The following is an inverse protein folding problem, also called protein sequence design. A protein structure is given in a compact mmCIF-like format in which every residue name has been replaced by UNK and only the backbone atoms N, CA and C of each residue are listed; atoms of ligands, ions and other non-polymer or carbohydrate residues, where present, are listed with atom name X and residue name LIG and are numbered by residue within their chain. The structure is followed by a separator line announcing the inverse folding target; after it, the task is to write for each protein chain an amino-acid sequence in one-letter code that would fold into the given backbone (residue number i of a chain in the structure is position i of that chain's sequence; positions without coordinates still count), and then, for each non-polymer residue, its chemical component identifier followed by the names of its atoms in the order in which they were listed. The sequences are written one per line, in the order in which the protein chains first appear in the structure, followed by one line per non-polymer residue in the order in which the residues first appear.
data_IF_149540302149
#
_entry.id   IF_149540302149
#
_cell.length_a   1.000
_cell.length_b   1.000
_cell.length_c   1.000
_cell.angle_alpha   90.00
_cell.angle_beta   90.00
_cell.angle_gamma   90.00
#
_symmetry.space_group_name_H-M   'P 1'
#
loop_
_entity.id
_entity.type
_entity.pdbx_description
1 polymer ?
#
# COMPACT_ATOMS: atom_id res chain seq x y z
N UNK A 1 12.14 28.21 -29.23
CA UNK A 1 11.58 27.05 -29.66
C UNK A 1 11.20 26.24 -28.11
N UNK A 2 10.24 26.23 -27.84
CA UNK A 2 9.59 25.59 -26.50
C UNK A 2 10.59 23.98 -27.26
N UNK A 3 11.37 22.94 -26.72
CA UNK A 3 11.87 21.75 -26.36
C UNK A 3 10.97 21.05 -25.63
N UNK A 4 9.88 20.26 -26.53
CA UNK A 4 8.43 19.54 -26.13
C UNK A 4 9.03 18.18 -25.99
N UNK A 5 9.37 17.68 -24.66
CA UNK A 5 9.79 16.60 -24.16
C UNK A 5 7.92 15.47 -23.66
N UNK A 6 8.00 14.63 -25.00
CA UNK A 6 7.27 13.89 -24.98
C UNK A 6 6.27 13.75 -23.54
N UNK A 7 4.74 13.65 -23.53
CA UNK A 7 4.64 13.47 -21.99
C UNK A 7 4.55 11.93 -22.09
N UNK A 8 3.91 10.92 -23.58
CA UNK A 8 3.88 9.30 -23.39
C UNK A 8 5.43 8.77 -22.96
N UNK A 9 6.54 9.61 -23.14
CA UNK A 9 7.91 8.97 -22.58
C UNK A 9 7.61 8.52 -21.21
N UNK A 10 6.54 9.08 -20.21
CA UNK A 10 6.58 8.73 -18.71
C UNK A 10 5.70 8.11 -18.54
N UNK A 11 5.03 7.46 -19.72
CA UNK A 11 3.82 6.48 -19.49
C UNK A 11 4.51 5.00 -19.90
N UNK A 12 4.01 4.63 -18.71
CA UNK A 12 4.61 3.00 -18.87
C UNK A 12 5.99 2.33 -18.37
N UNK A 13 6.72 3.76 -17.63
CA UNK A 13 8.26 3.24 -17.07
C UNK A 13 8.53 1.99 -16.38
N UNK A 14 7.29 1.41 -15.74
CA UNK A 14 7.39 0.11 -15.20
C UNK A 14 7.85 -0.68 -15.75
N UNK A 15 6.93 -0.70 -17.30
CA UNK A 15 6.54 -1.51 -17.96
C UNK A 15 7.78 -1.84 -19.12
N UNK A 16 8.25 -0.60 -19.02
CA UNK A 16 9.59 -0.77 -20.29
C UNK A 16 10.55 -2.29 -20.19
N UNK A 17 10.86 -2.59 -21.24
CA UNK A 17 12.20 -3.35 -21.73
C UNK A 17 13.20 -2.71 -20.96
N UNK A 18 14.16 -3.84 -20.33
CA UNK A 18 15.55 -3.40 -19.72
C UNK A 18 16.50 -2.65 -20.98
N UNK A 19 16.03 -3.56 -22.13
CA UNK A 19 16.70 -2.94 -23.52
C UNK A 19 16.92 -1.68 -23.89
N UNK A 20 17.66 -1.05 -24.04
CA UNK A 20 17.78 0.07 -24.86
C UNK A 20 18.35 1.19 -24.06
N UNK A 21 19.54 1.95 -24.63
CA UNK A 21 20.10 3.55 -24.29
C UNK A 21 19.98 4.09 -25.02
N UNK A 22 19.34 5.27 -25.10
CA UNK A 22 19.44 6.79 -25.86
C UNK A 22 20.00 7.97 -25.93
N UNK A 23 20.64 7.86 -26.80
CA UNK A 23 21.94 9.27 -26.74
C UNK A 23 21.10 10.59 -27.17
N UNK A 24 21.29 11.57 -26.02
CA UNK A 24 20.28 12.77 -25.76
C UNK A 24 20.91 13.87 -26.47
N UNK A 25 20.14 14.66 -27.23
CA UNK A 25 20.74 15.74 -27.67
C UNK A 25 20.98 16.97 -26.58
N UNK A 26 22.34 17.52 -26.11
CA UNK A 26 22.31 18.81 -25.53
C UNK A 26 20.93 19.43 -24.76
N UNK A 27 20.55 20.09 -25.55
CA UNK A 27 18.82 20.58 -25.74
C UNK A 27 17.84 19.85 -24.60
N UNK A 28 17.96 18.57 -25.22
CA UNK A 28 17.15 17.77 -25.04
C UNK A 28 17.22 16.82 -23.60
N UNK A 29 18.13 16.96 -23.28
CA UNK A 29 19.03 16.46 -22.14
C UNK A 29 18.72 17.80 -21.19
N UNK A 30 18.96 18.96 -21.52
CA UNK A 30 18.70 19.95 -20.31
C UNK A 30 16.93 20.13 -20.13
N UNK A 31 16.25 20.31 -21.12
CA UNK A 31 15.15 20.22 -20.46
C UNK A 31 14.27 18.64 -20.07
N UNK A 32 15.15 17.83 -20.11
CA UNK A 32 14.70 16.55 -19.19
C UNK A 32 15.35 16.71 -17.56
N UNK A 33 16.13 17.54 -17.35
CA UNK A 33 16.78 17.97 -16.07
C UNK A 33 15.94 18.97 -15.50
N UNK A 34 15.33 19.77 -16.16
CA UNK A 34 14.89 20.98 -15.95
C UNK A 34 13.19 20.83 -15.43
N UNK A 35 12.83 19.77 -15.91
CA UNK A 35 11.99 18.99 -15.49
C UNK A 35 11.20 18.52 -14.39
N UNK A 36 12.66 18.23 -13.28
CA UNK A 36 12.52 17.37 -12.59
C UNK A 36 12.12 15.91 -12.47
N UNK A 37 12.51 14.72 -11.34
CA UNK A 37 12.25 14.08 -11.21
C UNK A 37 10.80 12.92 -11.66
N UNK A 38 10.07 12.65 -12.82
CA UNK A 38 8.97 12.50 -13.33
C UNK A 38 8.64 10.91 -12.39
N UNK A 39 7.16 10.71 -11.88
CA UNK A 39 6.73 9.63 -10.88
C UNK A 39 5.71 8.76 -11.42
N UNK A 40 5.90 7.73 -11.45
CA UNK A 40 4.71 6.80 -11.42
C UNK A 40 4.56 5.71 -10.75
N UNK A 41 3.13 5.80 -9.68
CA UNK A 41 3.21 4.21 -9.29
C UNK A 41 1.84 3.98 -9.58
N UNK A 42 1.57 2.64 -9.73
CA UNK A 42 0.37 1.59 -10.30
C UNK A 42 0.24 -0.10 -9.87
N UNK A 43 -1.23 -0.06 -10.05
CA UNK A 43 -2.00 -1.14 -9.34
C UNK A 43 -2.64 -1.51 -8.23
N UNK A 44 -3.24 -2.29 -8.40
CA UNK A 44 -4.13 -2.96 -6.93
C UNK A 44 -3.61 -3.66 -6.49
N UNK A 45 -3.31 -3.04 -5.20
CA UNK A 45 -2.81 -4.38 -4.20
C UNK A 45 -3.77 -5.34 -3.22
N UNK A 46 -4.81 -4.85 -2.87
CA UNK A 46 -5.72 -5.00 -2.12
C UNK A 46 -7.11 -4.92 -2.98
N UNK A 47 -8.18 -5.55 -3.40
CA UNK A 47 -9.89 -5.45 -4.21
C UNK A 47 -10.25 -6.46 -3.18
N UNK A 48 -11.38 -5.48 -2.07
CA UNK A 48 -12.77 -6.09 -1.58
C UNK A 48 -13.33 -7.14 -2.65
N UNK A 49 -14.01 -8.20 -1.75
CA UNK A 49 -15.02 -9.10 -2.48
C UNK A 49 -16.65 -8.53 -2.34
N UNK A 50 -16.96 -8.52 -3.33
CA UNK A 50 -18.62 -8.22 -3.38
C UNK A 50 -19.52 -9.27 -2.07
N UNK A 51 -20.02 -8.43 -1.68
CA UNK A 51 -21.06 -9.32 -0.84
C UNK A 51 -22.74 -8.77 -1.37
N UNK A 52 -23.36 -9.68 -1.46
CA UNK A 52 -25.01 -9.27 -1.99
C UNK A 52 -25.69 -9.37 -1.57
N UNK A 53 -25.90 -8.01 -0.74
CA UNK A 53 -26.80 -7.30 0.67
C UNK A 53 -27.51 -6.48 0.09
N UNK A 54 -29.16 -7.10 0.39
CA UNK A 54 -30.21 -5.88 -0.20
C UNK A 54 -30.27 -5.05 1.55
N UNK A 55 -30.49 -3.67 1.32
CA UNK A 55 -30.59 -2.70 1.76
C UNK A 55 -31.70 -3.49 2.74
N UNK A 56 -31.78 -2.79 4.60
CA UNK A 56 -32.85 -3.40 4.94
C UNK A 56 -33.57 -2.42 5.68
N UNK A 57 -35.18 -2.63 5.70
CA UNK A 57 -35.73 -1.33 6.42
C UNK A 57 -35.33 -1.02 7.58
N UNK A 58 -35.88 0.41 8.37
CA UNK A 58 -35.59 0.92 9.49
C UNK A 58 -36.14 -0.19 10.45
N UNK A 59 -37.06 -0.19 10.02
CA UNK A 59 -38.39 -1.45 11.06
C UNK A 59 -37.05 -2.43 11.35
N UNK A 60 -36.53 -3.40 10.35
CA UNK A 60 -35.84 -4.24 10.66
C UNK A 60 -34.83 -3.94 11.73
N UNK A 61 -34.16 -2.58 11.27
CA UNK A 61 -32.49 -2.14 12.05
C UNK A 61 -33.06 -2.06 13.15
N UNK A 62 -33.96 -1.52 13.44
CA UNK A 62 -34.23 -0.82 15.25
C UNK A 62 -34.85 -2.55 15.48
N UNK A 63 -35.20 -3.24 15.27
CA UNK A 63 -35.83 -4.59 15.70
C UNK A 63 -34.42 -5.49 15.90
N UNK A 64 -34.07 -5.91 15.42
CA UNK A 64 -32.53 -6.51 15.16
C UNK A 64 -32.02 -6.55 16.99
N UNK A 65 -31.79 -7.60 17.07
CA UNK A 65 -31.51 -7.79 19.05
C UNK A 65 -29.31 -7.93 18.26
N UNK A 66 -28.57 -7.12 18.75
CA UNK A 66 -27.38 -7.20 18.43
C UNK A 66 -26.58 -7.72 19.94
N UNK A 67 -25.59 -8.40 19.45
CA UNK A 67 -24.81 -8.84 20.62
C UNK A 67 -23.42 -8.04 20.99
N UNK A 68 -23.52 -6.82 21.56
CA UNK A 68 -22.76 -6.00 22.19
C UNK A 68 -21.21 -6.47 23.13
N UNK A 69 -20.34 -6.49 22.13
CA UNK A 69 -18.81 -6.55 23.01
C UNK A 69 -18.79 -6.33 24.25
N UNK A 70 -18.79 -7.00 25.64
CA UNK A 70 -18.48 -6.41 27.02
C UNK A 70 -17.31 -5.63 26.87
N UNK A 71 -16.85 -4.40 26.53
CA UNK A 71 -15.48 -3.65 26.59
C UNK A 71 -16.53 -2.18 27.07
N UNK A 72 -15.07 -1.52 27.75
CA UNK A 72 -15.58 0.03 27.65
C UNK A 72 -15.37 0.91 26.29
N UNK A 73 -15.71 2.09 25.71
CA UNK A 73 -14.62 2.31 24.45
C UNK A 73 -14.09 3.52 25.18
N UNK A 74 -13.05 3.77 23.99
CA UNK A 74 -12.73 5.06 24.33
C UNK A 74 -13.52 6.44 24.28
N UNK A 75 -13.14 7.76 24.60
CA UNK A 75 -13.99 9.14 24.41
C UNK A 75 -14.32 9.06 23.20
N UNK A 76 -13.53 8.55 21.96
CA UNK A 76 -13.40 8.58 20.70
C UNK A 76 -13.83 7.35 19.72
N UNK A 77 -14.15 6.26 20.51
CA UNK A 77 -14.85 5.46 20.10
C UNK A 77 -16.54 5.02 20.04
N UNK A 78 -16.67 4.08 19.30
CA UNK A 78 -18.38 3.88 19.21
C UNK A 78 -18.47 2.64 18.78
N UNK A 79 -19.53 1.79 18.84
CA UNK A 79 -19.68 0.85 17.99
C UNK A 79 -20.69 0.42 16.88
N UNK A 80 -19.90 0.13 15.95
CA UNK A 80 -20.97 0.04 14.41
C UNK A 80 -21.09 -1.52 14.28
N UNK A 81 -22.22 -1.70 13.76
CA UNK A 81 -22.70 -3.33 13.18
C UNK A 81 -22.87 -3.42 11.45
N UNK A 82 -22.91 -4.27 11.37
CA UNK A 82 -22.43 -4.96 9.55
C UNK A 82 -23.46 -6.39 9.75
N UNK A 83 -23.21 -6.83 8.83
CA UNK A 83 -24.01 -8.55 8.36
C UNK A 83 -22.58 -8.89 8.34
N UNK A 84 -22.78 -9.68 9.20
CA UNK A 84 -21.50 -11.09 8.39
C UNK A 84 -21.26 -11.68 7.08
N UNK A 85 -20.09 -11.23 6.31
CA UNK A 85 -20.13 -11.54 5.04
C UNK A 85 -20.16 -13.20 4.62
N UNK A 86 -19.95 -13.79 5.93
CA UNK A 86 -20.27 -15.30 5.67
C UNK A 86 -21.33 -15.56 6.16
N UNK A 87 -21.92 -15.04 6.63
CA UNK A 87 -23.53 -15.69 7.07
C UNK A 87 -23.89 -13.96 7.54
N UNK A 88 -25.22 -14.37 6.52
CA UNK A 88 -26.01 -12.77 6.72
C UNK A 88 -26.81 -12.62 7.35
N UNK A 89 -27.65 -13.78 8.46
CA UNK A 89 -28.64 -14.25 9.17
C UNK A 89 -27.69 -13.50 10.57
N UNK A 90 -26.00 -13.32 10.70
CA UNK A 90 -25.52 -12.88 11.74
C UNK A 90 -25.11 -11.52 11.50
N UNK A 91 -25.24 -10.40 12.69
CA UNK A 91 -24.57 -9.28 12.57
C UNK A 91 -23.26 -9.17 13.05
N UNK A 92 -22.06 -8.51 13.06
CA UNK A 92 -21.09 -8.26 13.80
C UNK A 92 -20.96 -6.86 14.31
N UNK A 93 -20.73 -6.94 15.38
CA UNK A 93 -20.49 -5.48 16.20
C UNK A 93 -19.09 -5.36 16.63
N UNK A 94 -18.17 -4.14 15.80
CA UNK A 94 -17.23 -3.76 15.85
C UNK A 94 -16.78 -2.60 16.90
N UNK A 95 -15.70 -2.51 17.62
CA UNK A 95 -15.24 -0.87 17.81
C UNK A 95 -14.60 -0.42 16.63
N UNK A 96 -15.26 1.12 16.31
CA UNK A 96 -14.70 1.81 15.45
C UNK A 96 -14.40 2.63 15.78
N UNK A 97 -13.27 4.23 15.45
CA UNK A 97 -13.05 5.13 15.49
C UNK A 97 -14.02 6.22 14.96
N UNK A 98 -14.29 7.29 15.51
CA UNK A 98 -15.02 8.37 14.89
C UNK A 98 -14.95 9.06 13.50
N UNK A 99 -13.63 9.23 13.61
CA UNK A 99 -12.88 9.53 12.29
C UNK A 99 -12.98 8.99 11.52
N UNK A 100 -12.82 7.80 11.73
CA UNK A 100 -13.11 6.39 10.38
C UNK A 100 -14.35 6.58 9.97
N UNK A 101 -15.47 6.44 11.28
CA UNK A 101 -16.80 6.77 10.61
C UNK A 101 -17.43 7.69 9.71
N UNK A 102 -16.67 8.95 10.67
CA UNK A 102 -17.00 10.38 10.23
C UNK A 102 -16.29 10.30 8.26
N UNK A 103 -15.49 9.59 8.04
CA UNK A 103 -14.88 9.24 6.26
C UNK A 103 -15.96 8.36 5.39
N UNK A 104 -16.65 7.74 6.32
CA UNK A 104 -17.13 6.46 5.58
C UNK A 104 -18.54 7.03 5.05
N UNK A 105 -19.05 8.01 6.28
CA UNK A 105 -20.09 9.17 6.23
C UNK A 105 -20.25 10.53 5.23
N UNK A 106 -18.92 10.81 4.36
CA UNK A 106 -18.67 11.55 3.82
C UNK A 106 -18.93 10.75 2.46
N UNK A 107 -18.03 9.54 2.42
CA UNK A 107 -18.27 9.30 1.12
C UNK A 107 -19.70 8.25 0.55
N UNK A 108 -20.08 8.04 1.55
CA UNK A 108 -21.58 7.02 1.50
C UNK A 108 -22.61 7.96 2.06
N UNK A 109 -24.19 7.12 1.05
CA UNK A 109 -25.23 8.20 1.59
C UNK A 109 -25.42 8.02 2.88
N UNK A 110 -26.18 9.49 3.36
CA UNK A 110 -26.37 9.18 5.00
C UNK A 110 -27.93 8.31 5.29
N UNK A 111 -28.16 7.91 3.99
CA UNK A 111 -29.22 6.53 4.62
C UNK A 111 -28.98 4.79 5.08
N UNK A 112 -27.30 4.90 4.37
CA UNK A 112 -26.57 4.24 4.87
C UNK A 112 -25.97 3.77 6.35
N UNK A 113 -26.22 5.05 7.00
CA UNK A 113 -26.01 4.83 8.32
C UNK A 113 -27.31 4.99 9.69
N UNK A 114 -27.06 3.80 10.44
CA UNK A 114 -28.52 3.77 11.08
C UNK A 114 -28.34 4.15 12.42
N UNK A 115 -28.09 5.50 12.93
CA UNK A 115 -27.94 5.24 14.56
C UNK A 115 -29.27 4.76 15.21
N UNK A 116 -28.99 3.81 15.87
CA UNK A 116 -30.00 3.20 17.40
C UNK A 116 -29.84 3.60 18.45
N UNK A 117 -31.18 3.34 19.12
CA UNK A 117 -31.50 4.00 20.40
C UNK A 117 -30.60 3.61 21.53
N UNK A 118 -29.47 2.33 21.08
CA UNK A 118 -29.05 1.64 22.35
C UNK A 118 -27.07 2.02 22.10
N UNK A 119 -27.08 3.39 20.54
CA UNK A 119 -25.93 3.78 20.68
C UNK A 119 -25.03 3.11 19.45
N UNK A 120 -25.51 2.10 18.66
CA UNK A 120 -24.39 1.17 18.19
C UNK A 120 -25.46 2.05 16.76
N UNK A 121 -23.75 2.27 15.62
CA UNK A 121 -24.64 2.65 14.60
C UNK A 121 -24.61 1.25 13.73
N UNK A 122 -26.11 1.05 13.37
CA UNK A 122 -25.96 0.09 11.51
C UNK A 122 -25.81 0.61 10.75
N UNK A 123 -24.58 -0.10 10.20
CA UNK A 123 -24.27 0.28 8.43
C UNK A 123 -25.61 -0.47 7.74
N UNK A 124 -25.71 -0.03 6.53
CA UNK A 124 -26.80 -0.43 5.37
C UNK A 124 -26.38 0.10 4.26
N UNK A 125 -26.57 -0.61 3.11
CA UNK A 125 -26.72 -0.26 2.02
C UNK A 125 -25.30 -0.34 1.02
N UNK A 126 -25.14 0.42 0.67
CA UNK A 126 -23.50 0.47 -0.30
C UNK A 126 -22.36 0.50 1.01
N UNK A 127 -22.59 1.17 2.66
CA UNK A 127 -21.43 1.22 3.40
C UNK A 127 -21.33 -0.25 4.19
N UNK A 128 -22.68 -0.69 4.28
CA UNK A 128 -22.47 -1.85 4.38
C UNK A 128 -21.70 -3.02 3.89
N UNK A 129 -22.22 -2.93 2.53
CA UNK A 129 -21.61 -3.88 1.33
C UNK A 129 -19.63 -3.56 1.70
N UNK A 130 -19.25 -2.52 1.47
CA UNK A 130 -18.07 -2.39 1.93
C UNK A 130 -16.96 -2.81 2.51
N UNK A 131 -17.65 -2.20 4.09
CA UNK A 131 -16.83 -2.69 5.59
C UNK A 131 -17.35 -4.45 5.05
N UNK A 132 -18.70 -5.04 5.17
CA UNK A 132 -18.37 -6.59 5.14
C UNK A 132 -17.44 -6.89 3.94
N UNK A 133 -17.42 -6.10 2.97
CA UNK A 133 -16.76 -7.31 1.59
C UNK A 133 -15.08 -7.18 1.85
N UNK A 134 -14.38 -5.54 2.69
CA UNK A 134 -13.25 -5.77 3.29
C UNK A 134 -12.83 -6.81 4.14
N UNK A 135 -13.75 -7.49 5.03
CA UNK A 135 -13.76 -8.21 6.06
C UNK A 135 -13.88 -9.85 5.41
N UNK A 136 -14.64 -9.51 4.33
CA UNK A 136 -14.57 -10.78 3.63
C UNK A 136 -12.76 -10.79 3.44
N UNK A 137 -12.60 -10.04 2.19
CA UNK A 137 -10.88 -10.26 1.46
C UNK A 137 -10.02 -10.76 2.97
N UNK A 138 -10.11 -9.86 3.75
CA UNK A 138 -9.07 -9.93 4.70
C UNK A 138 -9.45 -11.37 4.96
N UNK A 139 -10.59 -11.91 5.42
CA UNK A 139 -10.44 -13.41 5.81
C UNK A 139 -10.09 -14.35 4.98
N UNK A 140 -10.56 -14.14 3.72
CA UNK A 140 -10.57 -15.15 3.17
C UNK A 140 -9.15 -15.10 2.18
N UNK A 141 -9.37 -14.06 1.35
CA UNK A 141 -7.96 -13.47 0.58
C UNK A 141 -6.50 -13.04 0.96
N UNK A 142 -6.69 -12.81 2.16
CA UNK A 142 -5.60 -12.07 2.83
C UNK A 142 -5.30 -13.27 4.03
N UNK A 143 -6.36 -14.22 4.48
CA UNK A 143 -6.21 -15.44 4.98
C UNK A 143 -6.20 -15.24 6.28
N UNK A 144 -6.58 -14.13 7.25
CA UNK A 144 -6.75 -14.01 8.17
C UNK A 144 -6.90 -15.20 9.25
N UNK A 145 -8.49 -16.07 8.89
CA UNK A 145 -9.15 -17.29 9.06
C UNK A 145 -8.64 -18.11 9.22
N UNK A 146 -7.27 -18.57 8.16
CA UNK A 146 -6.55 -19.95 8.07
C UNK A 146 -5.34 -19.62 8.99
N UNK A 147 -4.57 -18.39 9.35
CA UNK A 147 -3.25 -18.14 10.02
C UNK A 147 -3.47 -18.54 10.93
N UNK A 148 -4.95 -17.94 11.65
CA UNK A 148 -5.08 -17.88 13.29
C UNK A 148 -5.50 -19.21 13.13
N UNK A 149 -4.08 -20.21 13.41
CA UNK A 149 -4.00 -21.93 13.98
C UNK A 149 -4.31 -21.71 15.46
N UNK A 150 -4.18 -21.44 16.23
CA UNK A 150 -4.67 -21.49 17.48
C UNK A 150 -6.47 -21.01 18.13
N UNK A 151 -7.04 -19.79 17.07
CA UNK A 151 -8.24 -19.55 16.94
C UNK A 151 -8.16 -18.74 18.36
N UNK A 152 -7.71 -17.80 18.54
CA UNK A 152 -7.69 -16.76 19.98
C UNK A 152 -7.85 -15.41 18.98
N UNK A 153 -8.07 -15.42 18.24
CA UNK A 153 -8.63 -14.19 17.07
C UNK A 153 -7.55 -13.13 17.06
N UNK A 154 -5.94 -13.73 17.23
CA UNK A 154 -5.13 -12.41 16.70
C UNK A 154 -4.19 -13.48 16.10
N UNK A 155 -3.05 -12.96 15.16
CA UNK A 155 -1.99 -13.03 14.06
C UNK A 155 -0.73 -13.06 15.26
N UNK A 156 0.07 -14.32 15.75
CA UNK A 156 1.45 -14.37 16.63
C UNK A 156 2.46 -14.18 15.17
N UNK A 157 3.91 -14.28 15.67
CA UNK A 157 4.82 -14.51 14.74
C UNK A 157 5.13 -14.92 14.11
N UNK A 158 4.23 -16.86 14.32
CA UNK A 158 4.58 -17.74 14.03
C UNK A 158 3.30 -18.08 12.45
N UNK A 159 2.30 -17.24 12.96
CA UNK A 159 1.36 -17.26 12.38
C UNK A 159 0.97 -16.40 10.90
N UNK A 160 1.72 -14.74 11.18
CA UNK A 160 1.71 -14.46 10.33
C UNK A 160 2.45 -14.16 8.68
N UNK A 161 3.57 -15.27 8.79
CA UNK A 161 4.05 -15.66 7.87
C UNK A 161 2.85 -16.35 6.60
N UNK A 162 2.19 -16.83 7.20
CA UNK A 162 0.64 -17.35 6.28
C UNK A 162 0.00 -16.66 6.18
N UNK A 163 0.08 -15.79 6.43
CA UNK A 163 -0.79 -14.59 5.95
C UNK A 163 -0.54 -13.97 4.34
N UNK A 164 -1.65 -14.05 3.47
CA UNK A 164 -1.32 -14.01 2.24
C UNK A 164 -1.80 -12.43 1.86
N UNK A 165 -0.70 -11.67 2.72
CA UNK A 165 -0.18 -10.63 2.27
C UNK A 165 0.77 -9.95 1.27
N UNK A 166 1.37 -10.76 0.74
CA UNK A 166 2.78 -10.46 -0.33
C UNK A 166 2.02 -9.71 -1.61
N UNK A 167 2.88 -9.06 -2.64
CA UNK A 167 2.96 -9.04 -3.45
C UNK A 167 4.33 -9.06 -4.42
N UNK A 168 4.18 -9.25 -5.12
CA UNK A 168 5.40 -9.03 -6.29
C UNK A 168 5.07 -7.46 -7.01
N UNK A 169 6.74 -7.06 -7.15
CA UNK A 169 6.32 -5.47 -7.09
C UNK A 169 7.72 -5.16 -8.03
N UNK A 170 7.70 -4.33 -9.32
CA UNK A 170 8.61 -3.98 -9.99
C UNK A 170 9.23 -2.61 -10.20
N UNK A 171 10.18 -2.06 -9.53
CA UNK A 171 10.77 -0.69 -9.46
C UNK A 171 11.77 -0.34 -10.44
N UNK A 172 11.41 0.71 -11.54
CA UNK A 172 12.80 0.91 -12.31
C UNK A 172 13.02 2.42 -12.03
N UNK A 173 13.93 2.58 -13.08
CA UNK A 173 14.40 4.28 -13.05
C UNK A 173 15.30 5.11 -13.96
N UNK A 174 15.15 5.93 -14.81
CA UNK A 174 15.84 6.75 -15.99
C UNK A 174 16.56 7.03 -15.23
N UNK A 175 18.15 7.31 -15.85
CA UNK A 175 19.10 8.42 -15.29
C UNK A 175 20.33 8.91 -16.66
N UNK A 176 20.63 10.26 -16.45
CA UNK A 176 21.41 10.16 -17.24
C UNK A 176 22.79 10.86 -16.37
N UNK A 177 23.82 9.95 -16.33
CA UNK A 177 24.78 10.02 -15.65
C UNK A 177 24.33 9.57 -14.17
N UNK A 178 24.50 10.91 -13.33
CA UNK A 178 24.68 10.62 -11.86
C UNK A 178 22.86 11.09 -11.56
N UNK A 179 21.86 12.01 -12.91
CA UNK A 179 20.75 12.44 -12.32
C UNK A 179 19.77 11.53 -12.88
N UNK A 180 18.81 11.32 -11.61
CA UNK A 180 17.72 10.20 -11.98
C UNK A 180 16.35 11.29 -13.03
N UNK A 181 15.85 10.95 -13.66
CA UNK A 181 15.02 11.72 -14.58
C UNK A 181 13.87 10.98 -14.58
N UNK A 182 13.18 9.71 -14.19
CA UNK A 182 11.87 9.39 -13.95
C UNK A 182 12.00 7.59 -13.32
N UNK A 183 11.04 7.73 -12.41
CA UNK A 183 10.63 6.46 -11.75
C UNK A 183 9.32 6.02 -11.98
N UNK A 184 9.47 4.66 -11.97
CA UNK A 184 8.05 3.58 -12.07
C UNK A 184 8.28 2.34 -11.80
N UNK A 185 7.30 2.85 -10.35
CA UNK A 185 6.79 1.11 -9.45
C UNK A 185 5.60 0.78 -10.49
N UNK A 186 5.46 -0.63 -10.12
CA UNK A 186 4.20 -1.03 -10.56
C UNK A 186 4.24 -2.56 -9.77
N UNK A 187 3.29 -3.12 -9.53
CA UNK A 187 2.24 -4.46 -9.48
C UNK A 187 2.81 -5.49 -10.63
N UNK A 188 3.51 -6.18 -10.34
CA UNK A 188 3.93 -7.35 -11.64
C UNK A 188 3.96 -9.03 -11.00
N UNK A 189 3.18 -9.96 -11.64
CA UNK A 189 2.84 -10.70 -11.09
C UNK A 189 1.53 -11.04 -10.22
N UNK A 190 2.14 -11.81 -8.80
CA UNK A 190 1.07 -12.12 -7.93
C UNK A 190 1.02 -11.35 -6.68
N UNK A 191 -0.35 -11.94 -6.57
CA UNK A 191 -0.81 -11.08 -5.40
C UNK A 191 -1.57 -12.04 -4.27
N UNK A 192 -1.56 -11.34 -3.24
CA UNK A 192 -1.47 -12.64 -2.13
C UNK A 192 -0.66 -13.90 -1.67
N UNK A 193 0.26 -13.28 -1.70
CA UNK A 193 1.67 -14.54 -1.58
C UNK A 193 1.58 -14.17 -0.18
N UNK A 194 2.14 -15.45 0.31
CA UNK A 194 2.18 -15.96 1.96
C UNK A 194 3.85 -15.03 2.25
N UNK A 195 3.31 -14.67 3.20
CA UNK A 195 4.29 -12.95 3.77
C UNK A 195 5.58 -13.79 3.89
N UNK A 196 5.67 -14.81 4.60
CA UNK A 196 6.80 -15.84 4.77
C UNK A 196 8.06 -15.83 3.33
N UNK A 197 6.60 -15.86 2.25
CA UNK A 197 7.42 -15.82 0.68
C UNK A 197 8.11 -14.79 0.03
N UNK A 198 7.78 -13.44 1.30
CA UNK A 198 8.48 -12.10 0.71
C UNK A 198 10.05 -11.69 0.78
N UNK A 199 10.31 -10.75 -0.02
CA UNK A 199 11.27 -10.16 0.57
C UNK A 199 11.48 -9.47 2.37
N UNK A 200 9.97 -9.24 2.46
CA UNK A 200 10.18 -8.41 3.39
C UNK A 200 9.97 -9.34 4.85
N UNK A 201 9.63 -10.44 4.80
CA UNK A 201 10.00 -11.61 6.56
C UNK A 201 11.14 -11.85 6.92
N UNK A 202 12.01 -11.07 6.16
CA UNK A 202 13.37 -11.34 6.67
C UNK A 202 14.62 -10.13 6.72
N UNK A 203 13.70 -9.14 5.99
CA UNK A 203 14.66 -7.49 5.55
C UNK A 203 13.59 -6.47 6.49
N UNK A 204 14.35 -5.60 6.48
CA UNK A 204 14.09 -4.33 6.98
C UNK A 204 13.31 -3.47 5.42
N UNK A 205 11.74 -2.99 5.50
CA UNK A 205 11.33 -2.58 4.65
C UNK A 205 11.35 -1.06 4.32
N UNK A 206 10.77 -0.61 3.16
CA UNK A 206 11.05 0.64 2.84
C UNK A 206 10.17 0.55 1.80
N UNK A 207 9.70 2.15 1.45
CA UNK A 207 9.22 2.51 0.02
C UNK A 207 9.81 1.91 -1.16
N UNK A 208 11.38 1.71 -1.62
CA UNK A 208 11.80 1.00 -2.34
C UNK A 208 11.89 -0.16 -2.94
N UNK A 209 11.68 -1.28 -1.80
CA UNK A 209 11.67 -2.93 -1.85
C UNK A 209 10.44 -3.35 -1.55
N UNK A 210 9.73 -2.50 -0.65
CA UNK A 210 8.68 -3.48 0.01
C UNK A 210 7.62 -4.10 -0.75
N UNK A 211 7.77 -5.40 -0.22
CA UNK A 211 6.66 -6.63 -0.93
C UNK A 211 5.89 -6.81 0.07
N UNK A 212 5.42 -6.20 1.08
CA UNK A 212 3.85 -6.64 1.88
C UNK A 212 3.49 -5.32 2.33
N UNK A 213 2.58 -4.96 2.40
CA UNK A 213 2.11 -3.31 3.91
C UNK A 213 2.24 -3.65 5.25
N UNK A 214 2.14 -2.83 5.55
CA UNK A 214 2.06 -3.02 7.13
C UNK A 214 0.33 -3.65 7.15
N UNK A 215 0.35 -4.22 8.14
CA UNK A 215 -0.55 -5.05 8.43
C UNK A 215 -1.09 -5.61 10.11
N UNK A 216 -2.01 -5.17 10.40
CA UNK A 216 -2.50 -5.72 11.70
C UNK A 216 -2.74 -7.19 12.47
N UNK A 217 -2.48 -7.45 13.62
CA UNK A 217 -2.19 -8.74 14.48
C UNK A 217 -3.91 -9.19 14.59
N UNK A 218 -5.10 -8.42 14.38
CA UNK A 218 -6.56 -9.33 14.01
C UNK A 218 -7.26 -8.94 12.91
N UNK A 219 -7.87 -9.49 12.28
CA UNK A 219 -9.32 -9.19 11.13
C UNK A 219 -9.96 -8.00 11.61
N UNK A 220 -10.06 -7.88 12.91
CA UNK A 220 -11.07 -6.10 12.64
C UNK A 220 -9.96 -5.16 13.13
N UNK A 221 -8.74 -5.43 13.48
CA UNK A 221 -7.45 -3.94 13.46
C UNK A 221 -7.34 -3.84 11.82
N UNK A 222 -7.20 -4.64 11.46
CA UNK A 222 -6.70 -4.55 9.60
C UNK A 222 -7.95 -4.66 8.43
N UNK A 223 -9.52 -4.64 9.44
CA UNK A 223 -10.47 -4.30 8.73
C UNK A 223 -9.95 -2.42 8.81
N UNK A 224 -9.92 -1.92 9.94
CA UNK A 224 -10.24 -0.65 10.27
C UNK A 224 -8.84 -0.22 9.69
N UNK A 225 -7.71 -1.10 9.13
CA UNK A 225 -6.36 -0.15 8.99
C UNK A 225 -6.55 -0.46 7.05
N UNK A 226 -7.55 -1.36 6.94
CA UNK A 226 -7.30 -1.48 5.48
C UNK A 226 -8.36 -0.01 4.94
N UNK A 227 -9.49 -0.01 5.84
CA UNK A 227 -10.81 0.74 5.52
C UNK A 227 -9.92 2.56 5.29
N UNK A 228 -8.86 2.95 6.43
CA UNK A 228 -7.85 3.91 6.75
C UNK A 228 -7.12 4.21 5.34
N UNK A 229 -6.64 2.90 4.73
CA UNK A 229 -5.65 2.77 3.59
C UNK A 229 -6.11 3.28 2.41
N UNK A 230 -7.55 2.48 1.77
CA UNK A 230 -8.32 2.82 0.60
C UNK A 230 -8.86 4.02 1.16
N UNK A 231 -8.31 5.13 0.72
CA UNK A 231 -8.35 6.65 1.18
C UNK A 231 -9.41 7.25 0.10
N UNK A 232 -9.99 6.40 -1.17
CA UNK A 232 -11.05 6.97 -1.69
C UNK A 232 -12.37 6.50 -1.78
N UNK A 233 -12.18 5.25 -1.02
CA UNK A 233 -13.50 3.60 -0.40
C UNK A 233 -14.04 3.47 -1.49
N UNK A 234 -13.19 3.27 -2.81
CA UNK A 234 -13.60 2.66 -3.73
C UNK A 234 -13.82 0.81 -3.87
N UNK A 235 -13.18 0.44 -2.97
CA UNK A 235 -12.97 -0.78 -2.30
C UNK A 235 -11.75 -1.30 -3.19
N UNK A 236 -10.90 -0.88 -3.55
CA UNK A 236 -9.36 -1.24 -4.09
C UNK A 236 -8.20 -0.26 -3.23
N UNK A 237 -7.49 -0.97 -2.39
CA UNK A 237 -5.85 -0.19 -2.37
C UNK A 237 -4.86 0.08 -2.98
N UNK A 238 -4.86 0.69 -3.99
CA UNK A 238 -3.44 0.96 -4.99
C UNK A 238 -2.03 0.48 -4.02
N UNK A 239 -1.38 0.78 -4.75
CA UNK A 239 0.06 0.14 -4.49
C UNK A 239 0.50 1.71 -4.28
N UNK A 240 -0.03 3.05 -3.98
CA UNK A 240 0.33 4.52 -3.76
C UNK A 240 -0.34 4.58 -2.49
N UNK A 241 -1.30 4.74 -2.36
CA UNK A 241 -2.46 4.22 -1.29
C UNK A 241 -1.59 3.37 -0.03
N UNK A 242 -1.50 2.28 0.02
CA UNK A 242 -0.39 1.42 0.59
C UNK A 242 1.10 1.81 1.15
N UNK A 243 1.56 2.44 -0.15
CA UNK A 243 2.53 2.84 0.45
C UNK A 243 2.85 4.25 1.48
N UNK A 244 1.42 5.26 1.65
CA UNK A 244 1.62 5.85 2.44
C UNK A 244 2.44 5.90 3.28
N UNK A 245 2.23 4.54 4.12
CA UNK A 245 2.59 4.65 5.61
C UNK A 245 4.05 3.96 5.51
N UNK A 246 4.61 4.35 4.33
CA UNK A 246 6.33 3.88 4.59
C UNK A 246 7.03 5.49 3.90
N UNK A 247 6.09 6.72 3.80
CA UNK A 247 6.39 7.75 3.93
C UNK A 247 6.35 8.72 5.05
N UNK A 248 7.05 9.85 5.16
CA UNK A 248 6.97 10.39 6.73
C UNK A 248 5.72 11.32 6.33
N UNK A 249 5.09 11.96 6.89
CA UNK A 249 3.75 12.37 7.08
C UNK A 249 3.71 14.07 6.52
N UNK A 250 5.06 14.16 6.62
CA UNK A 250 5.43 15.98 5.82
C UNK A 250 5.45 15.48 4.59
N UNK A 251 5.54 14.62 3.70
CA UNK A 251 5.69 14.60 2.34
C UNK A 251 5.06 13.66 1.61
N UNK A 252 4.80 14.00 0.10
CA UNK A 252 3.91 13.46 -1.10
C UNK A 252 5.04 12.06 -1.60
N UNK A 253 3.78 10.57 -1.66
CA UNK A 253 4.76 9.48 -1.69
C UNK A 253 5.37 9.49 -3.00
N UNK A 254 4.96 10.13 -4.40
CA UNK A 254 5.98 10.38 -5.18
C UNK A 254 7.49 10.83 -5.05
N UNK A 255 7.44 11.88 -4.34
CA UNK A 255 8.52 12.98 -4.32
C UNK A 255 9.71 11.98 -3.10
N UNK A 256 9.22 11.54 -2.11
CA UNK A 256 9.54 10.60 -1.32
C UNK A 256 10.13 9.23 -1.72
N UNK A 257 9.38 9.29 -3.24
CA UNK A 257 10.12 7.68 -3.66
C UNK A 257 11.30 8.17 -4.66
N UNK A 258 10.91 9.20 -5.61
CA UNK A 258 11.60 9.92 -5.97
C UNK A 258 13.25 9.95 -5.68
N UNK A 259 12.75 10.82 -4.26
CA UNK A 259 13.95 10.88 -3.34
C UNK A 259 14.77 9.72 -3.39
N UNK A 260 14.47 8.45 -2.38
CA UNK A 260 15.07 7.27 -1.86
C UNK A 260 15.70 6.25 -3.29
N UNK A 261 14.98 6.58 -4.27
CA UNK A 261 15.84 5.74 -5.47
C UNK A 261 17.09 6.93 -6.13
N UNK A 262 16.70 8.43 -6.15
CA UNK A 262 18.07 9.11 -6.15
C UNK A 262 19.17 8.75 -5.50
N UNK A 263 18.59 8.59 -4.04
CA UNK A 263 19.91 8.03 -3.11
C UNK A 263 20.28 6.63 -3.45
N UNK A 264 19.67 5.69 -3.30
CA UNK A 264 20.02 4.19 -3.79
C UNK A 264 20.84 4.74 -5.39
N UNK A 265 20.34 5.21 -6.14
CA UNK A 265 21.10 5.26 -7.64
C UNK A 265 22.68 6.20 -7.42
N UNK A 266 22.77 7.22 -6.31
CA UNK A 266 23.87 7.58 -6.19
C UNK A 266 25.37 6.42 -5.26
N UNK A 267 24.49 6.05 -4.39
CA UNK A 267 25.34 4.53 -3.68
C UNK A 267 25.74 3.73 -4.86
N UNK A 268 24.68 3.53 -5.75
CA UNK A 268 25.37 2.09 -7.07
C UNK A 268 26.32 2.74 -8.08
N UNK A 269 26.17 4.43 -7.85
CA UNK A 269 27.79 4.50 -8.57
C UNK A 269 28.83 4.53 -7.60
N UNK A 270 28.83 5.21 -6.41
CA UNK A 270 29.98 4.85 -5.95
C UNK A 270 30.26 3.42 -5.24
N UNK A 271 29.48 2.45 -5.52
CA UNK A 271 29.68 1.02 -4.97
C UNK A 271 30.23 0.13 -6.13
N UNK A 272 29.91 0.77 -7.47
CA UNK A 272 30.36 0.04 -8.59
C UNK A 272 31.02 1.10 -9.50
N UNK A 273 31.32 1.91 -9.18
CA UNK A 273 32.08 3.01 -10.25
C UNK A 273 31.48 2.68 -11.86
N UNK A 274 30.46 2.72 -12.10
CA UNK A 274 30.13 2.27 -13.53
C UNK A 274 30.40 3.20 -14.13
N UNK A 275 30.71 3.18 -15.45
CA UNK A 275 31.18 3.94 -16.66
C UNK A 275 29.94 4.91 -16.90
N UNK A 276 29.69 6.17 -17.03
CA UNK A 276 28.63 6.92 -16.86
C UNK A 276 28.29 7.81 -18.10
N UNK A 277 27.85 7.95 -18.73
CA UNK A 277 28.01 8.70 -19.99
C UNK A 277 27.07 10.05 -20.06
N UNK A 278 27.30 11.03 -19.92
CA UNK A 278 26.47 12.25 -19.43
C UNK A 278 25.22 12.48 -20.78
N UNK A 279 25.26 11.92 -21.74
CA UNK A 279 24.04 12.30 -22.59
C UNK A 279 23.66 10.93 -23.01
N UNK A 280 23.52 9.88 -22.15
CA UNK A 280 23.33 8.03 -22.62
C UNK A 280 22.06 8.49 -21.39
N UNK A 281 20.75 8.38 -21.92
CA UNK A 281 19.83 7.91 -20.78
C UNK A 281 19.97 6.54 -21.21
N UNK A 282 20.14 5.14 -19.71
CA UNK A 282 20.16 4.12 -19.36
C UNK A 282 18.66 4.37 -17.84
N UNK A 283 18.77 2.90 -18.17
CA UNK A 283 17.63 1.75 -17.15
C UNK A 283 18.14 1.14 -16.58
N UNK A 284 17.80 0.95 -15.04
CA UNK A 284 18.01 0.11 -14.17
C UNK A 284 16.43 -0.76 -13.32
N UNK A 285 16.89 -1.62 -13.05
CA UNK A 285 15.85 -2.59 -12.09
C UNK A 285 16.14 -2.25 -10.71
N UNK A 286 15.90 -1.94 -9.41
CA UNK A 286 15.70 -1.55 -8.54
C UNK A 286 15.15 -2.85 -7.68
N UNK A 287 14.23 -3.48 -8.21
CA UNK A 287 13.19 -4.13 -7.46
C UNK A 287 13.70 -5.21 -6.60
N UNK A 288 15.13 -5.56 -7.14
CA UNK A 288 16.02 -6.31 -6.55
C UNK A 288 17.57 -5.68 -5.84
N UNK A 289 17.51 -5.69 -5.05
CA UNK A 289 18.71 -4.69 -4.57
C UNK A 289 19.67 -6.12 -4.48
N UNK A 290 20.35 -5.85 -5.71
CA UNK A 290 22.41 -6.68 -5.43
C UNK A 290 22.27 -7.04 -4.24
N UNK A 291 21.93 -8.43 -3.83
CA UNK A 291 22.62 -8.90 -2.23
C UNK A 291 23.99 -8.80 -1.83
N UNK A 292 23.88 -7.40 -1.21
CA UNK A 292 24.64 -6.86 -0.07
C UNK A 292 23.95 -7.25 1.13
N UNK A 293 24.31 -8.12 1.86
CA UNK A 293 24.30 -8.09 3.23
C UNK A 293 23.82 -7.01 3.94
N UNK A 294 23.59 -6.83 4.93
CA UNK A 294 23.08 -5.94 5.74
C UNK A 294 24.79 -5.59 6.43
N UNK A 295 25.41 -6.46 7.17
CA UNK A 295 27.07 -6.45 7.55
C UNK A 295 27.38 -5.38 6.54
N UNK A 296 27.73 -6.29 5.01
CA UNK A 296 28.13 -5.39 3.94
C UNK A 296 28.25 -3.63 3.29
N UNK A 297 27.12 -3.63 4.01
CA UNK A 297 26.05 -2.20 3.31
C UNK A 297 27.07 -1.74 4.86
N UNK A 298 26.51 -1.78 6.05
CA UNK A 298 26.92 -1.23 7.33
C UNK A 298 28.82 -1.00 7.37
N UNK A 299 29.24 -2.36 6.76
CA UNK A 299 31.06 -1.93 6.61
C UNK A 299 31.45 -0.86 5.20
N UNK A 300 30.41 -0.92 4.17
CA UNK A 300 30.49 -0.04 3.62
C UNK A 300 30.42 1.53 3.90
N UNK A 301 29.26 1.92 4.01
CA UNK A 301 28.46 3.07 5.18
C UNK A 301 29.53 3.67 5.90
N UNK A 302 30.43 2.35 6.79
CA UNK A 302 31.57 3.34 7.86
C UNK A 302 32.64 3.64 7.48
N UNK A 303 32.89 3.34 5.96
CA UNK A 303 33.94 3.43 5.41
C UNK A 303 33.87 4.76 4.96
N UNK A 304 32.76 4.85 4.16
CA UNK A 304 32.40 6.12 3.37
C UNK A 304 32.64 7.25 4.20
N UNK A 305 31.94 7.21 5.83
CA UNK A 305 32.23 8.27 6.78
C UNK A 305 33.85 9.03 7.55
N UNK A 306 34.49 7.76 6.95
CA UNK A 306 36.34 7.65 7.66
C UNK A 306 36.60 8.63 6.47
N UNK A 307 36.61 8.44 5.04
CA UNK A 307 36.91 9.12 4.16
C UNK A 307 36.40 10.46 3.99
N UNK A 308 35.83 11.21 3.98
CA UNK A 308 35.35 12.52 4.55
C UNK A 308 35.52 13.26 5.91
N UNK A 309 35.96 12.58 6.78
CA UNK A 309 36.55 13.21 7.94
C UNK A 309 38.07 13.01 7.42
#
# INVERSE_FOLDING_TARGET
MAVHVDPERFKHIASRPLEGSQYLQPKEREALLEDGIKTQIQGDVYIQEGVDFKPQSEGTLRAERLNKPKMQLGKNELFVAFRNPDNDEETLVIVMDKETLNELQSQFSKKDFFEREDGIVRLNGESERYVAGWLKEINHNRGYVKADTNKDGLIDENEEKSLNIGFDRKSVYEYLGEDVTSVGTSLQGRRYQAYGDTFNANNSVDIVTTQALKFKSSAYAELLHTIKMDDNKDGKVTLEEGLKEFVPKNKETHEYLAQKIRQAHLEWIHLKDPVLEPNRLAYRDISMPEILSKEEREKELQKMIMQQG
#
